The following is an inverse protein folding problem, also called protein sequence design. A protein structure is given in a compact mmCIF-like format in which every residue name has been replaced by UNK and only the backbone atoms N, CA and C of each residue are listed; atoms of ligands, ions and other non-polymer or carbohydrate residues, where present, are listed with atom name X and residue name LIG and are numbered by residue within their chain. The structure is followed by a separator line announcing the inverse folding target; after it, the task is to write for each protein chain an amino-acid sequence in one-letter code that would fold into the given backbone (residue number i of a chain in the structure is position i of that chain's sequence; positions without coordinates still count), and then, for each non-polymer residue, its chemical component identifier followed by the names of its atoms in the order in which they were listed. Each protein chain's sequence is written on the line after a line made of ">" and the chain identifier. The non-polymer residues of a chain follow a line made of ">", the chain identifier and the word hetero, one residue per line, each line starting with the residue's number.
data_IF_631570061046
#
_entry.id   IF_631570061046
#
_cell.length_a   1.000
_cell.length_b   1.000
_cell.length_c   1.000
_cell.angle_alpha   90.00
_cell.angle_beta   90.00
_cell.angle_gamma   90.00
#
_symmetry.space_group_name_H-M   'P 1'
#
loop_
_entity.id
_entity.type
_entity.pdbx_description
1 polymer ?
#
# COMPACT_ATOMS: atom_id res chain seq x y z
N UNK A 1 -0.74 -52.19 -36.52
CA UNK A 1 -0.02 -51.77 -37.73
C UNK A 1 0.56 -50.41 -37.71
N UNK A 2 1.63 -50.01 -37.29
CA UNK A 2 1.93 -48.01 -37.11
C UNK A 2 2.01 -48.07 -38.70
N UNK A 3 1.05 -46.46 -38.75
CA UNK A 3 0.50 -46.54 -40.47
C UNK A 3 1.71 -45.76 -41.04
N UNK A 4 1.62 -45.86 -42.09
CA UNK A 4 2.76 -45.89 -43.19
C UNK A 4 2.40 -44.73 -44.02
N UNK A 5 2.89 -44.03 -42.93
CA UNK A 5 3.29 -42.29 -43.65
C UNK A 5 4.55 -41.64 -43.76
N UNK A 6 5.35 -41.91 -44.73
CA UNK A 6 7.27 -42.12 -44.68
C UNK A 6 7.73 -40.77 -45.31
N UNK A 7 7.05 -39.45 -44.72
CA UNK A 7 7.73 -38.69 -44.69
C UNK A 7 7.50 -37.18 -43.47
N UNK A 8 6.27 -37.55 -43.16
CA UNK A 8 6.07 -36.58 -42.25
C UNK A 8 6.97 -36.95 -40.92
N UNK A 9 7.44 -37.93 -40.87
CA UNK A 9 7.72 -38.71 -39.67
C UNK A 9 8.79 -38.06 -38.65
N UNK A 10 9.71 -37.92 -39.90
CA UNK A 10 11.27 -37.11 -39.00
C UNK A 10 11.03 -35.83 -38.95
N UNK A 11 9.95 -34.69 -39.61
CA UNK A 11 9.57 -33.40 -39.21
C UNK A 11 9.22 -33.52 -37.42
N UNK A 12 8.43 -34.39 -37.02
CA UNK A 12 8.47 -33.91 -35.22
C UNK A 12 9.82 -34.38 -34.68
N UNK A 13 10.46 -35.27 -35.32
CA UNK A 13 12.07 -35.50 -34.25
C UNK A 13 12.63 -34.49 -34.88
N UNK A 14 12.86 -34.00 -35.96
CA UNK A 14 14.07 -32.43 -36.10
C UNK A 14 13.36 -31.30 -35.39
N UNK A 15 12.05 -30.91 -35.57
CA UNK A 15 11.10 -29.40 -34.91
C UNK A 15 11.39 -29.78 -32.97
N UNK A 16 10.93 -30.78 -32.55
CA UNK A 16 11.24 -31.12 -31.09
C UNK A 16 12.43 -30.88 -30.75
N UNK A 17 13.46 -31.45 -31.91
CA UNK A 17 14.80 -31.03 -31.25
C UNK A 17 15.52 -29.67 -31.60
N UNK A 18 15.19 -28.72 -32.20
CA UNK A 18 15.11 -27.50 -32.85
C UNK A 18 14.07 -26.61 -31.55
N UNK A 19 13.06 -26.91 -31.14
CA UNK A 19 12.91 -26.29 -30.07
C UNK A 19 13.21 -26.54 -28.91
N UNK A 20 14.12 -27.66 -28.52
CA UNK A 20 14.89 -27.71 -27.67
C UNK A 20 16.53 -27.07 -27.35
N UNK A 21 16.87 -26.58 -28.61
CA UNK A 21 17.71 -26.14 -28.74
C UNK A 21 17.42 -24.15 -28.38
N UNK A 22 16.68 -24.03 -29.30
CA UNK A 22 15.84 -22.96 -29.01
C UNK A 22 15.14 -22.34 -27.39
N UNK A 23 15.29 -23.22 -26.95
CA UNK A 23 14.86 -23.47 -25.46
C UNK A 23 15.43 -22.90 -24.66
N UNK A 24 17.15 -23.15 -24.60
CA UNK A 24 18.23 -22.76 -24.23
C UNK A 24 18.81 -21.50 -24.32
N UNK A 25 18.06 -20.89 -25.29
CA UNK A 25 18.26 -18.92 -26.00
C UNK A 25 17.91 -18.39 -25.02
N UNK A 26 17.05 -18.88 -23.84
CA UNK A 26 16.35 -17.84 -22.57
C UNK A 26 16.96 -16.75 -21.69
N UNK A 27 16.87 -16.11 -21.62
CA UNK A 27 17.70 -15.13 -20.63
C UNK A 27 17.27 -15.53 -19.54
N UNK A 28 18.19 -14.86 -18.70
CA UNK A 28 18.30 -15.09 -17.19
C UNK A 28 17.19 -14.66 -15.75
N UNK A 29 16.56 -14.03 -17.00
CA UNK A 29 14.91 -13.66 -15.96
C UNK A 29 13.80 -14.94 -15.80
N UNK A 30 12.87 -14.08 -14.83
CA UNK A 30 11.98 -15.07 -14.13
C UNK A 30 11.16 -15.55 -15.50
N UNK A 31 10.84 -14.10 -16.42
CA UNK A 31 10.08 -14.51 -17.65
C UNK A 31 10.89 -15.81 -19.29
N UNK A 32 12.27 -15.71 -18.41
CA UNK A 32 13.42 -16.62 -20.09
C UNK A 32 13.31 -17.86 -19.30
N UNK A 33 13.20 -18.01 -17.85
CA UNK A 33 12.86 -19.43 -17.29
C UNK A 33 11.18 -19.87 -17.43
N UNK A 34 10.38 -19.17 -17.67
CA UNK A 34 9.18 -19.71 -17.92
C UNK A 34 9.33 -20.24 -19.73
N UNK A 35 10.08 -19.22 -20.46
CA UNK A 35 10.37 -19.43 -21.80
C UNK A 35 11.08 -21.29 -22.36
N UNK A 36 12.12 -21.28 -21.28
CA UNK A 36 12.77 -22.93 -21.06
C UNK A 36 11.30 -23.53 -21.45
N UNK A 37 11.10 -23.85 -20.16
CA UNK A 37 9.87 -24.62 -19.70
C UNK A 37 8.56 -24.70 -20.54
N UNK A 38 8.34 -23.58 -21.19
CA UNK A 38 7.42 -23.74 -22.31
C UNK A 38 7.59 -24.42 -23.31
N UNK A 39 8.93 -23.98 -24.19
CA UNK A 39 9.33 -24.97 -25.35
C UNK A 39 9.62 -26.30 -24.72
N UNK A 40 10.43 -26.59 -23.69
CA UNK A 40 10.78 -27.58 -23.03
C UNK A 40 9.77 -28.92 -22.97
N UNK A 41 8.45 -28.33 -23.07
CA UNK A 41 7.26 -29.11 -22.75
C UNK A 41 6.47 -29.33 -24.62
N UNK A 42 6.90 -28.08 -24.93
CA UNK A 42 6.47 -28.41 -26.48
C UNK A 42 7.20 -29.23 -27.34
N UNK A 43 8.58 -29.09 -26.99
CA UNK A 43 9.80 -30.41 -27.56
C UNK A 43 9.13 -31.47 -27.10
N UNK A 44 9.08 -32.03 -25.85
CA UNK A 44 8.34 -33.30 -25.08
C UNK A 44 7.42 -33.73 -26.26
N UNK A 45 6.45 -33.14 -26.10
CA UNK A 45 5.09 -33.14 -26.95
C UNK A 45 4.78 -33.98 -28.38
N UNK A 46 5.88 -33.31 -28.63
CA UNK A 46 6.35 -33.08 -29.98
C UNK A 46 7.18 -34.66 -30.32
N UNK A 47 8.37 -35.08 -29.22
CA UNK A 47 9.15 -36.33 -28.92
C UNK A 47 8.04 -37.39 -28.82
N UNK A 48 6.79 -37.01 -27.53
CA UNK A 48 6.17 -38.36 -27.38
C UNK A 48 4.94 -38.52 -28.60
N UNK A 49 4.83 -37.51 -29.60
CA UNK A 49 3.70 -37.87 -30.99
C UNK A 49 4.91 -38.51 -31.61
N UNK A 50 6.09 -38.54 -31.98
CA UNK A 50 6.94 -39.37 -32.55
C UNK A 50 7.55 -40.41 -31.76
N UNK A 51 7.60 -40.80 -30.62
CA UNK A 51 7.42 -42.12 -30.13
C UNK A 51 6.02 -42.65 -30.15
N UNK A 52 5.15 -42.33 -30.27
CA UNK A 52 3.87 -42.93 -30.77
C UNK A 52 3.68 -43.53 -31.73
N UNK A 53 3.80 -42.37 -32.61
CA UNK A 53 3.10 -42.72 -34.17
C UNK A 53 4.25 -43.56 -35.11
N UNK A 54 5.36 -43.33 -34.96
CA UNK A 54 6.71 -43.68 -35.71
C UNK A 54 7.59 -44.78 -35.04
N UNK A 55 7.86 -44.75 -33.56
CA UNK A 55 9.08 -45.41 -33.33
C UNK A 55 8.53 -46.99 -32.39
N UNK A 56 7.23 -46.36 -32.39
CA UNK A 56 6.59 -47.35 -31.53
C UNK A 56 7.03 -48.29 -30.14
N UNK A 57 8.56 -47.49 -29.61
CA UNK A 57 9.13 -47.60 -28.49
C UNK A 57 8.53 -47.56 -27.27
N UNK A 58 8.32 -48.17 -26.34
CA UNK A 58 7.44 -47.79 -25.36
C UNK A 58 8.71 -47.35 -23.73
N UNK A 59 9.55 -47.30 -24.41
CA UNK A 59 11.21 -46.79 -23.58
C UNK A 59 10.83 -45.37 -23.33
N UNK A 60 10.60 -44.95 -25.36
CA UNK A 60 10.90 -43.51 -25.50
C UNK A 60 9.56 -43.05 -24.95
N UNK A 61 8.39 -43.32 -25.33
CA UNK A 61 7.20 -42.88 -24.53
C UNK A 61 7.85 -42.83 -22.95
N UNK A 62 8.05 -43.81 -22.49
CA UNK A 62 8.23 -43.12 -20.60
C UNK A 62 9.01 -42.17 -20.60
N UNK A 63 10.04 -41.99 -21.02
CA UNK A 63 11.19 -41.23 -20.86
C UNK A 63 10.37 -39.67 -21.33
N UNK A 64 9.78 -39.53 -22.49
CA UNK A 64 9.56 -37.69 -22.63
C UNK A 64 8.01 -37.89 -22.22
N UNK A 65 7.36 -38.79 -21.40
CA UNK A 65 6.35 -38.66 -20.57
C UNK A 65 6.71 -38.11 -18.77
N UNK A 66 7.99 -38.86 -18.61
CA UNK A 66 8.51 -38.19 -17.49
C UNK A 66 9.13 -37.05 -17.73
N UNK A 67 9.72 -36.71 -18.73
CA UNK A 67 10.32 -34.84 -18.80
C UNK A 67 8.68 -34.26 -18.87
N UNK A 68 8.10 -34.74 -19.53
CA UNK A 68 6.66 -33.66 -19.69
C UNK A 68 5.99 -33.53 -18.52
N UNK A 69 6.02 -34.78 -17.88
CA UNK A 69 5.48 -34.23 -16.00
C UNK A 69 6.52 -33.77 -15.22
N UNK A 70 7.32 -33.38 -15.07
CA UNK A 70 8.68 -32.44 -14.40
C UNK A 70 8.43 -31.62 -14.61
N UNK A 71 8.17 -31.13 -16.32
CA UNK A 71 8.35 -29.73 -17.04
C UNK A 71 7.09 -29.35 -16.97
N UNK A 72 6.25 -30.18 -16.76
CA UNK A 72 4.86 -29.36 -16.18
C UNK A 72 4.76 -28.85 -14.94
N UNK A 73 5.18 -29.82 -13.40
CA UNK A 73 4.98 -29.63 -12.13
C UNK A 73 6.12 -27.73 -12.25
N UNK A 74 7.23 -27.72 -12.76
CA UNK A 74 7.77 -26.92 -12.76
C UNK A 74 7.19 -25.44 -13.10
N UNK A 75 6.31 -25.38 -14.47
CA UNK A 75 5.38 -24.73 -14.66
C UNK A 75 4.76 -24.14 -14.08
N UNK A 76 4.02 -25.31 -13.27
CA UNK A 76 2.54 -25.56 -12.59
C UNK A 76 3.54 -24.30 -11.25
N UNK A 77 4.07 -24.76 -10.30
CA UNK A 77 5.46 -23.78 -9.32
C UNK A 77 5.73 -22.12 -10.07
N UNK A 78 6.13 -22.42 -11.36
CA UNK A 78 6.74 -20.96 -11.39
C UNK A 78 5.20 -20.22 -11.62
N UNK A 79 3.86 -20.36 -12.64
CA UNK A 79 2.73 -19.98 -12.20
C UNK A 79 2.48 -19.45 -11.43
N UNK A 80 2.62 -20.45 -10.16
CA UNK A 80 2.15 -20.18 -8.63
C UNK A 80 3.01 -18.74 -8.14
N UNK A 81 4.16 -19.27 -8.20
CA UNK A 81 5.14 -18.13 -7.92
C UNK A 81 4.86 -16.52 -8.32
N UNK A 82 4.68 -16.45 -9.69
CA UNK A 82 4.21 -15.41 -10.38
C UNK A 82 3.15 -14.81 -10.20
N UNK A 83 2.14 -15.58 -9.49
CA UNK A 83 0.79 -14.91 -9.77
C UNK A 83 0.72 -13.73 -8.74
N UNK A 84 0.03 -12.65 -9.26
CA UNK A 84 0.27 -11.72 -8.89
C UNK A 84 -0.77 -11.35 -7.92
N UNK A 85 -0.38 -10.59 -6.77
CA UNK A 85 -1.21 -10.35 -5.82
C UNK A 85 -2.08 -9.46 -6.13
N UNK A 86 -3.60 -10.13 -6.29
CA UNK A 86 -4.72 -9.23 -6.26
C UNK A 86 -5.03 -8.86 -5.13
N UNK A 87 -5.24 -7.31 -4.58
CA UNK A 87 -5.96 -6.85 -3.26
C UNK A 87 -7.04 -6.63 -3.60
N UNK A 88 -7.84 -6.58 -2.73
CA UNK A 88 -9.61 -5.99 -3.09
C UNK A 88 -9.20 -4.46 -3.50
N UNK A 89 -10.20 -4.32 -4.48
CA UNK A 89 -10.51 -2.51 -5.01
C UNK A 89 -10.06 -1.76 -3.93
N UNK A 90 -10.64 -1.65 -2.50
CA UNK A 90 -10.12 -0.51 -2.30
C UNK A 90 -8.80 -0.47 -1.89
N UNK A 91 -8.57 -1.61 -1.40
CA UNK A 91 -6.80 -1.29 -0.74
C UNK A 91 -6.07 -1.52 -2.13
N UNK A 92 -6.35 -1.61 -2.78
CA UNK A 92 -5.55 -1.49 -4.34
C UNK A 92 -5.91 0.08 -4.33
N UNK A 93 -6.67 0.53 -4.31
CA UNK A 93 -6.83 2.12 -4.51
C UNK A 93 -5.80 3.24 -3.49
N UNK A 94 -5.97 2.56 -2.39
CA UNK A 94 -4.80 2.98 -1.43
C UNK A 94 -3.12 2.96 -1.52
N UNK A 95 -3.44 1.30 -2.50
CA UNK A 95 -1.82 0.90 -2.62
C UNK A 95 -1.50 1.95 -3.25
N UNK A 96 -2.14 2.62 -4.78
CA UNK A 96 -1.83 3.07 -5.78
C UNK A 96 -1.57 4.53 -5.24
N UNK A 97 -2.35 5.35 -4.21
CA UNK A 97 -2.44 6.24 -4.34
C UNK A 97 -1.35 6.76 -2.58
N UNK A 98 -0.89 5.91 -1.66
CA UNK A 98 0.10 5.90 -0.72
C UNK A 98 1.46 5.50 -1.15
N UNK A 99 1.55 4.15 -1.63
CA UNK A 99 2.55 3.50 -1.58
C UNK A 99 3.56 3.36 -3.27
N UNK A 100 2.44 3.60 -4.63
CA UNK A 100 3.14 3.53 -5.75
C UNK A 100 3.82 4.84 -5.61
N UNK A 101 3.55 5.87 -5.71
CA UNK A 101 4.32 7.15 -5.66
C UNK A 101 5.49 6.64 -5.02
N UNK A 102 5.93 6.56 -3.97
CA UNK A 102 6.87 5.96 -2.74
C UNK A 102 7.35 4.68 -3.07
N UNK A 103 7.18 4.28 -4.77
CA UNK A 103 8.61 2.70 -4.85
C UNK A 103 7.83 1.35 -4.28
N UNK A 104 7.22 1.57 -3.37
CA UNK A 104 6.58 0.68 -2.92
C UNK A 104 6.34 -0.59 -3.97
N UNK A 105 7.22 -2.00 -3.83
CA UNK A 105 6.47 -3.56 -4.55
C UNK A 105 5.38 -3.91 -4.25
N UNK A 106 4.60 -4.26 -4.78
CA UNK A 106 3.19 -5.10 -4.38
C UNK A 106 3.71 -5.97 -3.11
N UNK A 107 5.06 -6.81 -3.69
CA UNK A 107 5.50 -7.56 -2.21
C UNK A 107 5.58 -7.60 -1.31
N UNK A 108 6.04 -5.92 -1.29
CA UNK A 108 6.14 -5.48 -0.53
C UNK A 108 4.92 -5.01 0.97
N UNK A 109 4.24 -4.28 -0.31
CA UNK A 109 2.61 -3.95 0.35
C UNK A 109 1.98 -5.57 0.74
N UNK A 110 2.19 -6.64 0.30
CA UNK A 110 1.72 -8.14 0.53
C UNK A 110 2.19 -8.14 2.38
N UNK A 111 3.38 -8.18 2.44
CA UNK A 111 4.10 -8.32 3.71
C UNK A 111 3.36 -7.51 5.15
N UNK A 112 3.25 -6.16 4.48
CA UNK A 112 2.01 -5.09 5.72
C UNK A 112 0.73 -5.77 5.96
N UNK A 113 0.42 -6.33 4.51
CA UNK A 113 -1.26 -6.17 4.79
C UNK A 113 -1.08 -8.03 4.96
N UNK A 114 -0.26 -8.68 5.37
CA UNK A 114 -0.54 -10.17 6.29
C UNK A 114 -0.41 -9.49 7.64
N UNK A 115 0.29 -8.55 8.03
CA UNK A 115 0.15 -8.34 9.22
C UNK A 115 -1.12 -7.67 10.05
N UNK A 116 -1.80 -7.53 8.74
CA UNK A 116 -3.31 -7.11 9.10
C UNK A 116 -3.93 -7.93 10.46
N UNK A 117 -5.01 -7.46 11.23
CA UNK A 117 -5.83 -8.03 12.12
C UNK A 117 -7.00 -8.02 11.95
N UNK A 118 -8.02 -7.15 10.90
CA UNK A 118 -8.84 -7.21 10.61
C UNK A 118 -9.45 -6.41 9.22
N UNK A 119 -10.25 -6.26 8.87
CA UNK A 119 -10.67 -5.20 7.63
C UNK A 119 -12.37 -4.74 8.93
N UNK A 120 -12.61 -3.97 9.51
CA UNK A 120 -14.03 -3.80 10.02
C UNK A 120 -14.91 -2.54 9.36
N UNK A 121 -16.00 -2.98 8.90
CA UNK A 121 -16.93 -2.45 8.60
C UNK A 121 -17.87 -1.60 9.69
N UNK A 122 -18.16 -0.52 9.67
CA UNK A 122 -18.78 0.54 10.43
C UNK A 122 -19.98 1.04 9.58
N UNK A 123 -20.73 0.41 9.86
CA UNK A 123 -22.39 1.30 10.29
C UNK A 123 -22.58 2.91 10.31
N UNK A 124 -23.51 3.37 9.60
CA UNK A 124 -23.34 4.89 10.18
C UNK A 124 -23.93 5.03 11.54
N UNK A 125 -23.49 6.07 12.26
CA UNK A 125 -23.17 6.34 13.63
C UNK A 125 -22.55 5.09 14.61
N UNK A 126 -21.63 3.94 14.20
CA UNK A 126 -21.06 3.74 14.54
C UNK A 126 -19.77 3.56 15.53
N UNK A 127 -19.96 3.40 16.51
CA UNK A 127 -18.82 3.79 17.42
C UNK A 127 -17.21 3.15 16.94
N UNK A 128 -16.23 3.28 16.54
CA UNK A 128 -15.10 3.09 15.74
C UNK A 128 -14.20 2.46 17.34
N UNK A 129 -13.54 3.92 17.92
CA UNK A 129 -13.08 3.69 18.81
C UNK A 129 -13.77 4.74 20.57
N UNK A 130 -13.72 4.25 21.75
CA UNK A 130 -13.96 5.44 22.67
C UNK A 130 -13.42 5.29 23.62
N UNK A 131 -13.00 7.19 23.97
CA UNK A 131 -12.43 7.69 24.68
C UNK A 131 -12.20 7.36 25.78
N UNK A 132 -10.95 6.89 26.45
CA UNK A 132 -10.64 6.48 27.57
C UNK A 132 -11.04 4.98 27.93
N UNK A 133 -11.66 4.26 26.66
CA UNK A 133 -12.04 2.86 27.03
C UNK A 133 -11.37 1.76 25.92
N UNK A 134 -11.30 2.30 24.76
CA UNK A 134 -10.63 1.52 23.72
C UNK A 134 -9.14 1.24 24.26
N UNK A 135 -8.30 0.10 24.73
CA UNK A 135 -6.86 0.43 24.34
C UNK A 135 -6.23 0.51 22.85
N UNK A 136 -5.22 1.25 22.86
CA UNK A 136 -4.84 1.73 21.63
C UNK A 136 -3.35 0.56 20.96
N UNK A 137 -3.70 -0.36 20.49
CA UNK A 137 -3.05 -1.41 20.31
C UNK A 137 -3.01 -2.13 18.92
N UNK A 138 -3.32 -1.08 18.17
CA UNK A 138 -3.50 -0.64 16.28
C UNK A 138 -3.39 0.01 15.73
N UNK A 139 -2.93 0.06 14.45
CA UNK A 139 -2.78 1.31 13.68
C UNK A 139 -3.81 0.83 12.71
N UNK A 140 -4.53 2.18 12.55
CA UNK A 140 -6.09 1.74 11.39
C UNK A 140 -5.62 2.73 10.19
N UNK A 141 -6.34 2.53 9.08
CA UNK A 141 -6.54 3.18 7.82
C UNK A 141 -7.88 3.23 7.31
N UNK A 142 -8.42 4.33 7.31
CA UNK A 142 -9.82 4.26 6.93
C UNK A 142 -9.69 3.97 5.01
N UNK A 143 -10.00 2.79 4.73
CA UNK A 143 -10.45 2.86 3.29
C UNK A 143 -11.34 3.41 2.56
N UNK A 144 -12.60 3.66 2.89
CA UNK A 144 -13.62 4.03 2.53
C UNK A 144 -14.92 4.95 3.52
N UNK A 145 -15.38 5.57 3.09
CA UNK A 145 -15.87 6.63 4.04
C UNK A 145 -15.37 8.12 4.78
N UNK A 146 -16.05 8.22 5.80
CA UNK A 146 -16.15 9.52 6.89
C UNK A 146 -16.29 9.42 8.28
N UNK A 147 -15.08 9.84 9.11
CA UNK A 147 -15.37 9.29 10.22
C UNK A 147 -14.83 10.74 11.19
N UNK A 148 -15.70 11.29 11.97
CA UNK A 148 -15.60 12.25 12.83
C UNK A 148 -14.73 11.49 13.66
N UNK A 149 -13.89 12.70 14.26
CA UNK A 149 -13.25 12.39 16.09
C UNK A 149 -13.94 13.68 16.63
N UNK A 150 -13.89 12.77 17.72
CA UNK A 150 -14.66 13.88 18.75
C UNK A 150 -14.10 14.00 20.25
N UNK A 151 -13.74 14.96 21.19
CA UNK A 151 -13.46 14.62 22.48
C UNK A 151 -13.82 15.49 23.10
N UNK A 152 -13.86 14.72 24.43
CA UNK A 152 -15.32 15.51 25.35
C UNK A 152 -16.68 15.84 24.88
N UNK A 153 -17.07 15.04 23.93
CA UNK A 153 -18.27 15.28 23.04
C UNK A 153 -18.34 16.40 22.38
N UNK A 154 -17.05 17.05 21.77
CA UNK A 154 -17.35 17.60 21.07
C UNK A 154 -16.52 17.32 19.53
N UNK A 155 -17.00 17.79 18.27
CA UNK A 155 -15.95 16.96 17.67
C UNK A 155 -14.91 17.87 17.17
N UNK A 156 -14.00 17.44 16.86
CA UNK A 156 -12.56 18.26 16.44
C UNK A 156 -12.61 18.27 14.99
N UNK A 157 -12.19 17.29 14.32
CA UNK A 157 -12.02 16.89 12.93
C UNK A 157 -12.88 15.49 12.49
N UNK A 158 -13.27 15.77 10.58
CA UNK A 158 -13.36 14.59 10.16
C UNK A 158 -11.80 14.02 9.40
N UNK A 159 -12.30 12.52 9.26
CA UNK A 159 -10.85 11.87 9.02
C UNK A 159 -11.70 11.35 7.68
N UNK A 160 -11.29 11.36 6.31
CA UNK A 160 -11.71 11.00 5.30
C UNK A 160 -10.87 9.54 4.79
N UNK A 161 -11.54 9.00 3.54
CA UNK A 161 -11.01 8.28 3.19
C UNK A 161 -8.95 8.21 2.87
N UNK A 162 -8.29 7.15 2.73
CA UNK A 162 -6.78 7.06 2.57
C UNK A 162 -6.24 8.06 3.82
N UNK A 163 -7.03 8.29 4.95
CA UNK A 163 -5.91 8.41 5.70
C UNK A 163 -5.88 8.01 6.75
N UNK A 164 -5.20 8.27 7.99
CA UNK A 164 -4.69 7.03 9.15
C UNK A 164 -5.38 7.87 9.81
N UNK A 165 -6.10 6.66 11.30
CA UNK A 165 -6.72 7.22 12.47
C UNK A 165 -5.94 7.81 13.74
N UNK A 166 -4.99 6.35 13.99
CA UNK A 166 -4.04 6.45 15.03
C UNK A 166 -2.68 6.63 15.31
N UNK A 167 -2.65 7.72 14.12
CA UNK A 167 -1.02 8.12 13.96
C UNK A 167 -0.47 9.27 14.97
N UNK A 168 -1.19 9.76 16.00
CA UNK A 168 -0.76 10.41 16.90
C UNK A 168 0.17 9.49 17.81
N UNK A 169 -0.83 8.51 18.03
CA UNK A 169 -0.59 7.22 19.03
C UNK A 169 0.20 6.55 18.56
N UNK A 170 0.66 6.37 17.26
CA UNK A 170 1.98 5.07 16.85
C UNK A 170 3.32 5.96 17.55
N UNK A 171 3.05 7.58 17.57
CA UNK A 171 4.28 7.78 17.87
C UNK A 171 4.60 7.93 19.10
N UNK A 172 3.56 8.59 19.96
CA UNK A 172 3.81 9.46 20.75
C UNK A 172 2.91 8.41 22.02
N UNK A 173 2.58 7.17 21.95
CA UNK A 173 1.73 6.55 23.55
C UNK A 173 2.36 5.23 23.33
N UNK A 174 2.43 4.85 24.76
CA UNK A 174 2.99 3.44 24.61
C UNK A 174 1.76 2.32 25.12
N UNK A 175 1.89 0.83 24.10
CA UNK A 175 0.52 0.27 23.71
C UNK A 175 -0.01 -0.22 24.84
N UNK A 176 -0.13 0.10 26.55
CA UNK A 176 -0.97 0.16 27.13
C UNK A 176 -1.82 1.33 27.45
N UNK A 177 -1.67 2.45 26.55
CA UNK A 177 -2.71 3.63 27.10
C UNK A 177 -4.32 3.44 26.46
N UNK A 178 -4.83 4.36 26.77
CA UNK A 178 -6.45 4.41 25.79
C UNK A 178 -6.53 5.51 25.03
N UNK A 179 -7.26 5.06 24.24
CA UNK A 179 -7.92 6.62 23.14
C UNK A 179 -7.89 7.57 23.97
N UNK A 180 -7.82 8.94 23.16
CA UNK A 180 -8.29 10.00 24.18
C UNK A 180 -9.02 10.54 23.20
N UNK A 181 -9.49 10.24 22.22
CA UNK A 181 -9.97 10.46 21.44
C UNK A 181 -11.09 9.33 20.92
N UNK A 182 -12.86 9.87 20.86
CA UNK A 182 -13.86 8.70 20.84
C UNK A 182 -14.04 9.37 18.89
N UNK A 183 -14.19 7.90 18.28
CA UNK A 183 -14.27 7.94 16.95
C UNK A 183 -15.62 7.24 16.65
N UNK A 184 -15.99 8.22 15.14
CA UNK A 184 -17.39 7.32 15.09
C UNK A 184 -17.80 7.72 13.48
N UNK A 185 -18.03 6.80 13.20
CA UNK A 185 -18.44 7.22 11.75
C UNK A 185 -19.98 7.66 11.29
N UNK A 186 -19.67 8.34 9.99
CA UNK A 186 -20.38 9.34 9.33
C UNK A 186 -21.57 8.92 8.04
N UNK A 187 -20.76 7.69 7.40
CA UNK A 187 -21.23 6.84 6.76
C UNK A 187 -20.83 5.31 6.89
N UNK A 188 -21.42 4.91 6.02
CA UNK A 188 -20.72 2.94 5.94
C UNK A 188 -19.47 3.28 5.65
N UNK A 189 -18.32 2.95 6.43
CA UNK A 189 -17.05 3.26 6.24
C UNK A 189 -16.34 1.99 6.76
N UNK A 190 -15.46 1.69 6.18
CA UNK A 190 -14.62 0.28 5.93
C UNK A 190 -13.11 0.83 6.44
N UNK A 191 -12.46 0.25 7.45
CA UNK A 191 -11.37 0.31 8.45
C UNK A 191 -10.15 -0.29 8.04
N UNK A 192 -9.29 -0.27 7.39
CA UNK A 192 -8.05 -1.45 7.95
C UNK A 192 -6.96 -1.40 9.01
N UNK A 193 -7.22 -2.46 9.83
CA UNK A 193 -6.79 -2.20 11.07
C UNK A 193 -5.87 -3.44 11.33
N UNK A 194 -4.33 -3.24 11.28
CA UNK A 194 -3.29 -3.60 11.77
C UNK A 194 -3.06 -4.07 13.09
N UNK A 195 -2.03 -4.82 13.54
CA UNK A 195 -1.70 -5.11 14.90
C UNK A 195 -0.27 -4.66 15.36
N UNK A 196 -0.25 -3.76 16.53
CA UNK A 196 0.92 -2.83 16.31
C UNK A 196 2.48 -3.23 15.92
N UNK A 197 2.13 -4.62 17.14
CA UNK A 197 3.79 -4.84 16.77
C UNK A 197 4.10 -5.81 16.27
N UNK A 198 3.24 -6.67 15.31
CA UNK A 198 3.60 -7.09 14.60
C UNK A 198 3.70 -6.53 13.27
N UNK A 199 2.98 -5.81 12.72
CA UNK A 199 3.18 -4.24 11.72
C UNK A 199 4.49 -3.81 11.97
N UNK A 200 5.19 -3.23 13.08
CA UNK A 200 6.46 -2.69 13.19
C UNK A 200 7.49 -3.33 13.14
N UNK A 201 7.47 -4.95 13.64
CA UNK A 201 8.40 -5.94 13.35
C UNK A 201 8.59 -6.34 11.69
N UNK A 202 7.47 -6.36 11.17
CA UNK A 202 7.32 -6.10 9.76
C UNK A 202 7.83 -5.63 8.98
N UNK A 203 8.21 -4.13 9.39
CA UNK A 203 8.42 -2.92 8.59
C UNK A 203 9.79 -2.73 9.08
N UNK A 204 10.26 -2.81 10.68
CA UNK A 204 11.86 -2.92 10.82
C UNK A 204 12.46 -3.62 10.22
N UNK A 205 12.19 -5.59 9.66
CA UNK A 205 12.78 -6.50 9.00
C UNK A 205 13.36 -5.65 7.61
N UNK A 206 12.88 -4.83 7.24
CA UNK A 206 13.03 -3.90 6.08
C UNK A 206 13.09 -2.44 5.84
N UNK A 207 14.32 -1.68 6.00
CA UNK A 207 14.98 -0.78 6.19
C UNK A 207 13.87 0.36 4.97
N UNK A 208 14.16 0.23 4.03
CA UNK A 208 13.33 1.07 2.82
C UNK A 208 11.87 1.11 3.15
N UNK A 209 11.16 -0.30 3.68
CA UNK A 209 9.71 0.11 4.53
C UNK A 209 9.72 0.78 5.57
N UNK A 210 10.63 0.70 6.16
CA UNK A 210 10.60 1.43 7.53
C UNK A 210 10.58 2.94 7.11
N UNK A 211 11.51 4.03 6.48
CA UNK A 211 11.28 4.74 5.95
C UNK A 211 10.45 5.33 5.19
N UNK A 212 9.90 4.41 4.55
CA UNK A 212 8.66 4.86 3.89
C UNK A 212 7.43 4.95 5.04
N UNK A 213 7.40 3.86 5.63
CA UNK A 213 6.16 4.01 6.91
C UNK A 213 6.42 5.44 7.28
N UNK A 214 7.74 5.24 8.59
CA UNK A 214 8.18 6.92 8.86
C UNK A 214 7.30 8.21 8.26
N UNK A 215 7.89 8.39 6.57
CA UNK A 215 7.61 9.41 6.31
C UNK A 215 6.02 9.29 5.81
N UNK A 216 5.25 8.49 5.71
CA UNK A 216 3.84 8.76 5.64
C UNK A 216 3.23 8.73 6.64
N UNK A 217 3.73 8.10 7.64
CA UNK A 217 2.60 8.69 8.94
C UNK A 217 3.12 9.68 9.54
N UNK A 218 4.24 10.56 9.61
CA UNK A 218 4.85 11.76 10.29
C UNK A 218 4.05 12.49 9.00
N UNK A 219 3.72 12.56 7.93
CA UNK A 219 3.28 13.78 7.10
C UNK A 219 1.75 13.48 7.25
N UNK A 220 0.99 12.30 8.18
CA UNK A 220 -0.23 12.65 8.16
C UNK A 220 -0.52 12.94 9.86
N UNK A 221 0.73 12.85 10.48
CA UNK A 221 0.10 13.82 12.01
C UNK A 221 0.37 15.46 11.58
N UNK A 222 1.58 15.73 10.58
CA UNK A 222 1.73 16.97 10.17
C UNK A 222 0.47 17.88 9.75
N UNK A 223 -0.48 16.64 8.69
CA UNK A 223 -1.21 17.51 8.48
C UNK A 223 -2.53 17.06 9.16
N UNK A 224 -3.07 16.80 10.04
CA UNK A 224 -3.66 16.52 11.05
C UNK A 224 -3.53 17.85 11.97
N UNK A 225 -1.97 17.97 12.68
CA UNK A 225 -2.21 19.04 13.40
C UNK A 225 -2.35 20.69 12.59
N UNK A 226 -1.87 20.71 11.76
CA UNK A 226 -1.98 22.09 10.46
C UNK A 226 -3.63 21.88 10.38
N UNK A 227 -4.30 21.29 10.53
CA UNK A 227 -5.56 21.32 10.11
C UNK A 227 -6.34 21.64 11.45
N UNK A 228 -5.75 21.19 12.86
CA UNK A 228 -6.14 21.49 14.29
C UNK A 228 -5.99 22.88 14.04
N UNK A 229 -4.39 23.14 14.23
CA UNK A 229 -3.79 24.84 14.20
C UNK A 229 -4.90 25.98 13.23
N UNK A 230 -5.11 25.52 12.10
CA UNK A 230 -5.97 26.22 11.47
C UNK A 230 -7.73 26.87 11.79
N UNK A 231 -8.19 25.42 12.54
CA UNK A 231 -8.97 25.44 12.52
C UNK A 231 -8.90 26.21 14.15
N UNK A 232 -8.01 26.34 15.37
CA UNK A 232 -8.13 27.11 16.34
C UNK A 232 -8.12 28.42 15.99
N UNK A 233 -7.00 29.03 15.06
CA UNK A 233 -6.47 30.45 14.71
C UNK A 233 -7.87 30.91 14.12
N UNK A 234 -8.79 30.02 13.13
CA UNK A 234 -9.90 30.86 12.69
C UNK A 234 -10.98 31.49 13.74
N UNK A 235 -11.21 30.20 15.45
CA UNK A 235 -11.62 30.67 16.12
C UNK A 235 -11.27 31.69 17.18
N UNK A 236 -9.92 32.00 16.86
CA UNK A 236 -9.63 33.16 17.89
C UNK A 236 -9.49 34.34 17.13
N UNK A 237 -9.70 34.03 15.67
CA UNK A 237 -10.07 35.32 14.95
C UNK A 237 -11.42 35.74 14.40
N UNK A 238 -12.26 34.87 15.15
CA UNK A 238 -13.87 34.84 14.81
C UNK A 238 -13.86 35.52 16.62
N UNK A 239 -13.19 35.13 17.16
CA UNK A 239 -13.84 35.66 19.15
C UNK A 239 -13.17 36.86 19.06
N UNK A 240 -12.48 37.57 18.34
CA UNK A 240 -11.39 39.08 18.10
C UNK A 240 -12.36 39.79 17.49
N UNK A 241 -13.41 39.12 16.48
CA UNK A 241 -14.04 40.23 15.69
C UNK A 241 -15.34 40.51 16.72
N UNK A 242 -15.87 40.29 17.82
CA UNK A 242 -16.38 40.81 18.80
C UNK A 242 -16.35 41.76 19.58
N UNK A 243 -14.93 42.07 19.44
CA UNK A 243 -14.37 43.19 20.76
C UNK A 243 -13.86 44.37 20.09
N UNK A 244 -14.15 44.66 19.13
CA UNK A 244 -14.12 46.24 18.53
C UNK A 244 -15.11 47.14 17.77
N UNK A 245 -16.14 47.17 18.68
CA UNK A 245 -17.09 48.72 18.22
C UNK A 245 -17.48 49.13 19.31
N UNK A 246 -16.48 49.96 19.19
CA UNK A 246 -16.44 51.22 20.62
C UNK A 246 -17.31 52.37 19.57
N UNK A 247 -18.25 52.76 20.24
CA UNK A 247 -18.65 54.03 20.31
C UNK A 247 -19.76 55.02 21.03
N UNK A 248 -20.10 55.24 22.26
CA UNK A 248 -20.46 55.88 22.33
C UNK A 248 -21.71 55.26 24.43
N UNK A 249 -20.75 55.51 25.24
CA UNK A 249 -21.28 56.22 26.92
C UNK A 249 -22.49 56.03 27.71
N UNK A 250 -21.97 55.36 28.79
CA UNK A 250 -22.96 55.40 30.10
C UNK A 250 -23.63 54.59 30.23
N UNK A 251 -23.26 53.46 31.20
CA UNK A 251 -24.13 53.04 32.42
C UNK A 251 -23.60 51.94 33.58
N UNK A 252 -24.37 51.69 34.70
CA UNK A 252 -23.24 51.16 35.35
C UNK A 252 -24.41 49.89 35.92
N UNK A 253 -23.54 48.24 35.95
CA UNK A 253 -24.48 47.17 36.55
C UNK A 253 -25.04 46.83 36.15
N UNK A 254 -25.03 45.27 35.45
CA UNK A 254 -25.70 43.97 35.65
C UNK A 254 -25.21 42.82 34.95
N UNK A 255 -24.84 41.74 35.45
CA UNK A 255 -24.48 40.16 35.63
C UNK A 255 -25.19 39.92 34.16
N UNK A 256 -24.68 39.23 33.39
CA UNK A 256 -25.40 38.48 32.02
C UNK A 256 -24.41 37.53 31.95
N UNK A 257 -24.76 36.46 32.82
CA UNK A 257 -23.62 35.18 32.39
C UNK A 257 -23.92 34.11 31.30
N UNK A 258 -23.13 34.04 30.34
CA UNK A 258 -23.14 32.52 29.69
C UNK A 258 -23.59 32.89 28.35
N UNK A 259 -23.21 33.25 26.59
CA UNK A 259 -23.04 33.06 25.93
C UNK A 259 -21.66 32.60 25.27
N UNK A 260 -20.76 31.88 25.72
CA UNK A 260 -19.11 31.63 24.86
C UNK A 260 -19.25 30.26 24.38
N UNK A 261 -20.27 29.40 24.84
CA UNK A 261 -20.83 28.36 24.64
C UNK A 261 -21.19 27.63 23.19
N UNK A 262 -22.17 28.54 22.65
CA UNK A 262 -22.98 28.20 21.57
C UNK A 262 -22.07 28.66 20.11
N UNK A 263 -21.47 29.89 20.28
CA UNK A 263 -20.45 30.34 19.13
C UNK A 263 -19.63 29.30 18.68
N UNK A 264 -19.09 28.82 19.94
CA UNK A 264 -17.78 28.13 19.31
C UNK A 264 -18.19 26.32 18.54
N UNK A 265 -19.32 26.34 19.18
CA UNK A 265 -19.72 25.41 18.54
C UNK A 265 -20.28 25.22 16.74
N UNK A 266 -20.79 26.35 16.47
CA UNK A 266 -21.00 27.27 15.14
C UNK A 266 -19.98 27.09 14.35
N UNK A 267 -18.80 27.73 14.89
CA UNK A 267 -17.56 27.73 14.47
C UNK A 267 -17.23 26.48 14.07
N UNK A 268 -17.21 25.26 15.03
CA UNK A 268 -16.88 23.97 14.44
C UNK A 268 -17.92 23.13 13.60
N UNK A 269 -18.77 23.51 13.35
CA UNK A 269 -19.92 23.05 12.64
C UNK A 269 -19.75 23.62 11.01
N UNK A 270 -19.56 24.99 11.33
CA UNK A 270 -18.65 25.51 9.81
C UNK A 270 -17.78 25.12 9.32
N UNK A 271 -16.42 24.71 10.22
CA UNK A 271 -15.30 24.45 9.81
C UNK A 271 -15.60 22.65 9.08
N UNK A 272 -16.23 22.00 10.63
CA UNK A 272 -16.69 20.33 9.50
C UNK A 272 -17.25 20.62 8.19
N UNK A 273 -18.45 21.50 8.25
CA UNK A 273 -18.85 22.03 7.00
C UNK A 273 -18.03 22.45 5.84
N UNK A 274 -17.00 23.20 6.25
CA UNK A 274 -16.04 23.26 4.75
C UNK A 274 -14.99 22.32 4.22
N UNK A 275 -14.97 21.36 5.56
CA UNK A 275 -13.98 20.16 5.16
C UNK A 275 -14.68 18.89 4.13
N UNK A 276 -16.07 19.13 4.15
CA UNK A 276 -17.29 18.11 3.74
C UNK A 276 -17.43 18.87 2.10
N UNK A 277 -17.35 20.55 2.50
CA UNK A 277 -17.68 20.86 1.18
C UNK A 277 -15.88 20.23 0.06
N UNK A 278 -14.96 20.96 0.76
CA UNK A 278 -13.80 20.71 0.24
C UNK A 278 -13.10 19.45 -0.83
N UNK A 279 -13.87 18.58 -0.37
CA UNK A 279 -14.25 17.36 -1.26
C UNK A 279 -15.16 17.44 -2.58
N UNK A 280 -16.50 18.26 -2.78
CA UNK A 280 -17.50 18.20 -3.53
C UNK A 280 -16.92 19.12 -4.88
N UNK A 281 -15.81 19.98 -4.30
CA UNK A 281 -15.09 20.26 -5.73
C UNK A 281 -13.93 19.15 -6.80
N UNK A 282 -13.80 18.50 -7.47
CA UNK A 282 -13.02 18.25 -8.63
C UNK A 282 -11.75 18.55 -8.19
N UNK A 283 -10.87 18.22 -7.54
CA UNK A 283 -9.10 18.57 -7.59
C UNK A 283 -8.65 18.77 -8.92
N UNK A 284 -8.69 20.05 -10.05
CA UNK A 284 -7.87 20.18 -10.58
C UNK A 284 -6.97 21.41 -10.20
N UNK A 285 -5.51 21.14 -10.20
CA UNK A 285 -4.79 21.88 -9.85
C UNK A 285 -4.20 22.45 -8.20
N UNK A 286 -3.39 21.53 -8.16
CA UNK A 286 -1.99 21.90 -7.46
C UNK A 286 -0.81 22.01 -8.35
N UNK A 287 -0.76 23.27 -8.01
CA UNK A 287 0.61 24.02 -9.73
C UNK A 287 1.71 23.47 -8.70
N UNK A 288 3.17 23.11 -9.25
CA UNK A 288 4.56 22.40 -8.30
C UNK A 288 5.05 23.73 -8.36
N UNK A 289 4.10 24.74 -7.80
CA UNK A 289 5.69 25.71 -7.82
C UNK A 289 5.65 26.44 -6.48
N UNK A 290 4.57 26.27 -5.50
CA UNK A 290 4.70 27.15 -4.14
C UNK A 290 5.34 26.71 -2.92
N UNK A 291 6.47 25.91 -2.83
CA UNK A 291 7.62 24.79 -1.90
C UNK A 291 8.55 25.79 -2.05
N UNK A 292 9.06 26.56 -0.85
CA UNK A 292 10.26 26.98 -1.04
C UNK A 292 10.70 26.11 -0.05
N UNK A 293 11.07 24.69 0.39
CA UNK A 293 11.80 24.16 0.69
C UNK A 293 12.42 22.55 -0.26
N UNK A 294 11.96 23.01 -1.50
CA UNK A 294 12.71 22.09 -2.61
C UNK A 294 13.67 22.51 -3.46
N UNK A 295 13.70 23.73 -3.13
CA UNK A 295 15.11 24.62 -4.06
C UNK A 295 16.53 24.22 -3.57
N UNK A 296 16.60 23.67 -2.85
CA UNK A 296 17.66 23.35 -1.24
C UNK A 296 18.37 22.02 -2.20
N UNK A 297 17.86 21.16 -3.01
CA UNK A 297 18.44 20.14 -3.62
C UNK A 297 18.71 19.62 -4.62
N UNK A 298 18.66 20.64 -5.23
CA UNK A 298 19.22 20.69 -6.98
C UNK A 298 20.71 21.69 -7.15
N UNK A 299 21.68 21.23 -6.64
CA UNK A 299 22.83 22.07 -6.77
C UNK A 299 23.87 20.63 -7.22
N UNK A 300 24.43 19.89 -8.60
CA UNK A 300 25.22 19.23 -8.98
C UNK A 300 26.31 19.75 -8.79
N UNK A 301 27.37 19.44 -8.61
CA UNK A 301 28.79 19.52 -9.16
C UNK A 301 29.50 18.23 -10.15
N UNK A 302 29.98 18.87 -10.83
CA UNK A 302 30.73 18.10 -12.38
C UNK A 302 32.09 17.67 -11.52
N UNK A 303 32.41 16.86 -12.19
CA UNK A 303 33.94 16.09 -11.10
C UNK A 303 35.19 16.75 -12.09
N UNK A 304 36.30 16.02 -11.81
CA UNK A 304 36.50 14.52 -11.81
C UNK A 304 37.32 14.12 -11.04
N UNK A 305 38.41 12.31 -11.44
CA UNK A 305 39.41 11.90 -10.85
C UNK A 305 39.29 11.09 -9.37
N UNK A 306 39.51 9.59 -9.58
CA UNK A 306 40.12 8.24 -9.00
C UNK A 306 40.59 8.04 -7.73
N UNK A 307 40.64 6.99 -7.53
CA UNK A 307 41.05 6.27 -6.05
C UNK A 307 40.26 4.82 -6.33
N UNK A 308 41.59 3.96 -6.86
CA UNK A 308 41.36 2.46 -6.68
C UNK A 308 41.76 2.16 -5.21
N UNK A 309 40.79 1.00 -4.99
CA UNK A 309 41.32 0.32 -3.90
C UNK A 309 40.06 -1.10 -3.54
N UNK A 310 39.88 -2.19 -4.36
CA UNK A 310 40.18 -3.65 -3.81
C UNK A 310 39.97 -3.97 -2.57
N UNK A 311 38.90 -4.93 -2.57
CA UNK A 311 38.66 -6.38 -2.79
C UNK A 311 37.48 -7.06 -1.42
N UNK A 312 36.34 -7.93 -1.88
CA UNK A 312 36.42 -9.00 -2.29
C UNK A 312 35.70 -9.81 -2.09
N UNK A 313 34.86 -10.97 -2.97
CA UNK A 313 33.92 -11.13 -3.16
C UNK A 313 33.55 -12.62 -2.36
N UNK A 314 32.41 -12.59 -1.98
CA UNK A 314 31.83 -14.11 -1.78
C UNK A 314 30.32 -14.20 -1.38
N UNK A 315 29.60 -14.23 -2.55
CA UNK A 315 28.41 -14.30 -2.03
C UNK A 315 27.23 -14.66 -3.30
N UNK A 316 27.38 -14.64 -4.54
CA UNK A 316 26.99 -15.92 -5.54
C UNK A 316 27.91 -17.17 -5.49
N UNK A 317 27.05 -17.81 -4.77
CA UNK A 317 27.49 -19.79 -4.76
C UNK A 317 26.16 -19.53 -3.20
N UNK A 318 25.14 -19.60 -3.79
CA UNK A 318 23.56 -20.56 -3.33
C UNK A 318 22.71 -20.84 -4.22
N UNK A 319 23.29 -21.97 -5.27
CA UNK A 319 22.08 -22.73 -6.08
C UNK A 319 21.45 -24.01 -4.93
N UNK A 320 19.91 -23.29 -4.73
CA UNK A 320 19.68 -24.37 -4.43
C UNK A 320 17.92 -24.13 -5.32
N UNK A 321 18.63 -24.79 -6.75
CA UNK A 321 17.19 -25.81 -7.48
C UNK A 321 17.48 -26.96 -6.92
N UNK A 322 16.59 -27.63 -6.26
CA UNK A 322 15.92 -29.03 -6.05
C UNK A 322 14.43 -28.67 -6.37
#
# INVERSE_FOLDING_TARGET
>A
ECFNHGQHEHLYYQIGHALFLIAFLGSNSVYGILWLRCLALTGCVLMLLWGWLVACSSDAIGWFTLFLAVNVLYVIVLLCRLRPVKFDKEIELVYVALFKPLRVSRYQFKKVLKCMKMVRSLKYQEIYAQENVTKVDSLSLVLSGKLVVSQNQKALHIVFARQFLDTPEWFGVPTDDYFQVSIMAMEESRVLVWHRDMLKLSIMAEPFLQTVFEHILSRDVVTKLLQVTQISEKMAKSNNFITSSDDGEDKPMLVAKGKISDNAGHSITAAINRQLQGETLPLLRGSSADNPLLAIEMKKPIGPEVGLILRDPKGIRRGKWL
#
